data_IF_853589905640
#
_entry.id   IF_853589905640
#
_cell.length_a   1.000
_cell.length_b   1.000
_cell.length_c   1.000
_cell.angle_alpha   90.00
_cell.angle_beta   90.00
_cell.angle_gamma   90.00
#
_symmetry.space_group_name_H-M   'P 1'
#
loop_
_entity.id
_entity.type
_entity.pdbx_description
1 polymer ?
#
# COMPACT_ATOMS: atom_id res chain seq x y z
N UNK A 1 -8.56 -12.58 -14.55
CA UNK A 1 -9.38 -12.44 -13.45
C UNK A 1 -9.67 -13.92 -12.63
N UNK A 2 -10.01 -14.94 -13.37
CA UNK A 2 -10.99 -15.80 -12.75
C UNK A 2 -10.06 -16.73 -11.85
N UNK A 3 -8.75 -17.00 -11.98
CA UNK A 3 -7.79 -17.28 -11.54
C UNK A 3 -7.46 -16.46 -9.99
N UNK A 4 -7.12 -15.19 -9.95
CA UNK A 4 -6.75 -14.20 -8.86
C UNK A 4 -8.24 -14.60 -7.82
N UNK A 5 -9.60 -14.22 -8.27
CA UNK A 5 -10.85 -14.94 -7.36
C UNK A 5 -11.07 -16.11 -6.61
N UNK A 6 -10.36 -17.08 -7.65
CA UNK A 6 -10.46 -18.53 -6.96
C UNK A 6 -9.29 -18.25 -5.75
N UNK A 7 -7.89 -18.19 -5.85
CA UNK A 7 -7.19 -18.13 -4.94
C UNK A 7 -7.45 -17.62 -3.93
N UNK A 8 -8.05 -16.27 -3.84
CA UNK A 8 -8.63 -15.28 -2.69
C UNK A 8 -9.30 -16.16 -1.63
N UNK A 9 -10.93 -17.32 -2.85
CA UNK A 9 -11.47 -17.97 -2.10
C UNK A 9 -10.62 -19.21 -1.34
N UNK A 10 -9.83 -19.31 -1.88
CA UNK A 10 -8.76 -21.06 -1.17
C UNK A 10 -8.63 -20.05 0.24
N UNK A 11 -7.66 -18.91 0.08
CA UNK A 11 -6.86 -18.37 1.02
C UNK A 11 -7.59 -17.98 2.23
N UNK A 12 -9.13 -17.18 1.98
CA UNK A 12 -9.64 -16.46 3.13
C UNK A 12 -9.76 -17.14 4.20
N UNK A 13 -10.06 -18.62 4.66
CA UNK A 13 -10.42 -18.94 5.71
C UNK A 13 -9.22 -20.02 5.91
N UNK A 14 -8.36 -20.39 5.16
CA UNK A 14 -7.69 -21.74 5.24
C UNK A 14 -6.03 -21.35 5.67
N UNK A 15 -5.40 -21.04 6.47
CA UNK A 15 -4.04 -21.10 7.18
C UNK A 15 -2.93 -21.78 5.89
N UNK A 16 -3.39 -23.35 6.08
CA UNK A 16 -2.54 -24.03 5.28
C UNK A 16 -2.65 -23.71 3.69
N UNK A 17 -4.01 -23.01 3.12
CA UNK A 17 -3.68 -22.50 1.99
C UNK A 17 -3.27 -21.46 1.37
N UNK A 18 -2.60 -20.24 2.41
CA UNK A 18 -2.03 -19.40 2.45
C UNK A 18 -0.94 -19.46 2.39
N UNK A 19 -0.28 -20.71 3.11
CA UNK A 19 1.15 -20.46 2.96
C UNK A 19 1.63 -21.69 1.72
N UNK A 20 0.18 -22.76 1.55
CA UNK A 20 0.85 -23.18 0.50
C UNK A 20 0.57 -22.41 -0.75
N UNK A 21 -0.13 -21.45 -1.42
CA UNK A 21 0.22 -19.89 -2.27
C UNK A 21 1.52 -19.54 -2.13
N UNK A 22 2.09 -19.23 -0.94
CA UNK A 22 3.12 -18.21 -0.78
C UNK A 22 4.61 -19.44 -1.21
N UNK A 23 4.09 -20.35 -0.62
CA UNK A 23 5.36 -21.77 -1.10
C UNK A 23 5.20 -21.62 -2.68
N UNK A 24 4.45 -21.46 -3.20
CA UNK A 24 4.05 -21.76 -4.55
C UNK A 24 4.69 -20.24 -5.87
N UNK A 25 5.32 -18.92 -4.94
CA UNK A 25 5.61 -18.03 -5.56
C UNK A 25 4.41 -16.89 -5.92
N UNK A 26 3.60 -17.37 -4.73
CA UNK A 26 2.24 -16.33 -4.89
C UNK A 26 2.25 -14.85 -4.64
N UNK A 27 3.66 -14.58 -3.65
CA UNK A 27 3.62 -13.08 -3.20
C UNK A 27 4.35 -12.59 -4.27
N UNK A 28 5.40 -13.15 -5.14
CA UNK A 28 6.14 -12.55 -5.99
C UNK A 28 5.20 -12.37 -7.29
N UNK A 29 4.09 -12.99 -7.66
CA UNK A 29 3.28 -13.10 -8.93
C UNK A 29 2.13 -11.34 -8.14
N UNK A 30 1.92 -11.68 -7.08
CA UNK A 30 1.38 -10.57 -6.70
C UNK A 30 1.70 -9.37 -6.49
N UNK A 31 2.86 -9.06 -6.57
CA UNK A 31 3.69 -7.82 -6.41
C UNK A 31 3.96 -7.68 -8.02
N UNK A 32 4.23 -8.41 -8.96
CA UNK A 32 4.10 -7.90 -10.33
C UNK A 32 2.44 -7.79 -10.58
N UNK A 33 1.52 -8.07 -9.97
CA UNK A 33 0.45 -7.77 -10.55
C UNK A 33 -0.48 -6.51 -9.89
N UNK A 34 0.60 -5.89 -9.10
CA UNK A 34 -0.19 -4.44 -8.58
C UNK A 34 0.85 -3.06 -9.57
N UNK A 35 1.96 -4.02 -10.43
CA UNK A 35 2.32 -3.17 -11.49
C UNK A 35 1.58 -3.22 -12.79
N UNK A 36 0.45 -3.81 -12.22
CA UNK A 36 -0.45 -4.09 -13.92
C UNK A 36 -0.81 -2.26 -14.11
N UNK A 37 -0.61 -1.80 -15.72
CA UNK A 37 -1.63 -0.86 -16.18
C UNK A 37 -3.22 -1.26 -16.10
N UNK A 38 -3.34 -2.10 -15.32
CA UNK A 38 -5.21 -2.59 -15.25
C UNK A 38 -5.44 -2.30 -13.74
N UNK A 39 -6.06 -1.19 -13.10
CA UNK A 39 -6.50 -0.44 -12.36
C UNK A 39 -7.47 -1.79 -11.09
N UNK A 40 -8.24 -2.46 -12.26
CA UNK A 40 -9.31 -3.71 -11.65
C UNK A 40 -8.08 -4.90 -11.40
N UNK A 41 -7.32 -5.01 -11.61
CA UNK A 41 -6.03 -6.31 -11.79
C UNK A 41 -5.58 -5.63 -10.02
N UNK A 42 -4.83 -4.42 -10.67
CA UNK A 42 -4.34 -4.20 -9.10
C UNK A 42 -5.22 -3.83 -7.64
N UNK A 43 -6.42 -3.75 -7.82
CA UNK A 43 -7.43 -4.15 -6.70
C UNK A 43 -8.01 -5.22 -6.41
N UNK A 44 -7.48 -6.21 -7.41
CA UNK A 44 -8.03 -7.72 -6.89
C UNK A 44 -6.88 -8.23 -6.13
N UNK A 45 -5.43 -7.80 -7.04
CA UNK A 45 -4.04 -8.25 -6.17
C UNK A 45 -4.17 -8.04 -5.04
N UNK A 46 -4.66 -6.77 -4.65
CA UNK A 46 -4.40 -5.91 -3.18
C UNK A 46 -5.85 -6.60 -2.68
N UNK A 47 -6.71 -7.15 -2.76
CA UNK A 47 -7.67 -7.90 -2.30
C UNK A 47 -6.71 -9.34 -1.75
N UNK A 48 -6.07 -10.14 -2.90
CA UNK A 48 -5.89 -11.31 -2.09
C UNK A 48 -4.40 -11.34 -1.31
N UNK A 49 -3.57 -9.92 -1.36
CA UNK A 49 -2.42 -9.60 0.31
C UNK A 49 -3.37 -9.65 1.18
N UNK A 50 -4.55 -9.02 1.36
CA UNK A 50 -5.52 -8.89 2.79
C UNK A 50 -5.65 -10.45 2.89
N UNK A 51 -6.51 -11.21 1.97
CA UNK A 51 -5.99 -12.54 3.04
C UNK A 51 -5.34 -13.22 3.10
N UNK A 52 -4.09 -13.54 2.36
CA UNK A 52 -2.41 -13.61 2.61
C UNK A 52 -2.22 -12.73 3.74
N UNK A 53 -2.48 -11.67 4.06
CA UNK A 53 -1.84 -11.43 5.57
C UNK A 53 -2.26 -10.94 6.49
N UNK A 54 -3.62 -11.26 6.71
CA UNK A 54 -5.19 -11.24 7.10
C UNK A 54 -4.64 -11.76 8.50
N UNK A 55 -3.47 -12.45 9.11
CA UNK A 55 -2.78 -13.12 10.13
C UNK A 55 -1.30 -13.55 9.87
N UNK A 56 -1.10 -13.80 11.39
CA UNK A 56 0.88 -14.03 11.14
C UNK A 56 1.08 -15.57 10.56
N UNK A 57 0.81 -16.13 9.63
CA UNK A 57 1.36 -17.40 9.03
C UNK A 57 1.93 -16.94 7.84
N UNK A 58 2.19 -15.79 7.70
CA UNK A 58 3.36 -14.94 6.64
C UNK A 58 4.27 -14.47 6.98
N UNK A 59 4.64 -14.21 8.20
CA UNK A 59 5.43 -12.99 8.63
C UNK A 59 6.27 -13.28 8.13
N UNK A 60 7.11 -14.19 7.50
CA UNK A 60 8.69 -14.43 7.21
C UNK A 60 8.61 -14.18 5.72
N UNK A 61 7.01 -14.14 4.98
CA UNK A 61 7.00 -13.55 3.86
C UNK A 61 6.77 -12.01 3.88
N UNK A 62 6.70 -11.32 4.68
CA UNK A 62 6.51 -10.10 4.94
C UNK A 62 7.62 -9.35 5.43
N UNK A 63 7.44 -8.23 3.61
CA UNK A 63 9.39 -8.01 3.71
C UNK A 63 9.30 -6.54 3.34
N UNK A 64 10.45 -5.56 2.93
CA UNK A 64 10.52 -4.40 2.92
C UNK A 64 10.07 -4.36 1.75
N UNK A 65 10.20 -5.12 0.55
CA UNK A 65 10.31 -5.42 -0.81
C UNK A 65 8.28 -5.54 -1.06
N UNK A 66 7.92 -6.04 -0.39
CA UNK A 66 6.57 -6.23 -0.32
C UNK A 66 6.03 -4.74 0.18
N UNK A 67 6.31 -4.32 1.10
CA UNK A 67 6.21 -3.01 1.06
C UNK A 67 6.49 -1.48 0.12
N UNK A 68 7.63 -1.74 -0.54
CA UNK A 68 7.48 -0.97 -1.66
C UNK A 68 6.67 -1.30 -2.95
N UNK A 69 6.27 -2.67 -3.05
CA UNK A 69 5.90 -2.79 -4.22
C UNK A 69 4.33 -2.29 -4.14
N UNK A 70 3.65 -2.00 -2.73
CA UNK A 70 2.41 -1.78 -2.07
C UNK A 70 2.62 -0.16 -2.25
N UNK A 71 3.40 0.36 -2.06
CA UNK A 71 3.88 2.35 -2.15
C UNK A 71 3.96 2.48 -3.27
N UNK A 72 4.93 1.85 -4.52
CA UNK A 72 4.98 2.32 -5.62
C UNK A 72 3.34 2.18 -6.48
N UNK A 73 2.25 0.85 -6.02
CA UNK A 73 1.05 0.60 -6.59
C UNK A 73 -0.07 2.04 -6.12
N UNK A 74 0.51 2.30 -4.49
CA UNK A 74 -0.08 3.73 -4.46
C UNK A 74 0.41 5.05 -5.27
N UNK A 75 1.53 4.97 -5.12
CA UNK A 75 1.79 6.69 -6.02
C UNK A 75 0.92 6.62 -7.39
N UNK A 76 1.11 5.39 -8.54
CA UNK A 76 0.71 5.35 -9.25
C UNK A 76 -1.21 5.31 -9.76
N UNK A 77 -1.60 4.70 -8.68
CA UNK A 77 -3.25 4.65 -8.79
C UNK A 77 -3.76 6.23 -8.14
N UNK A 78 -2.66 6.56 -7.11
CA UNK A 78 -3.02 8.04 -6.82
C UNK A 78 -3.34 9.43 -7.66
N UNK A 79 -3.02 8.77 -9.15
CA UNK A 79 -3.41 9.36 -10.29
C UNK A 79 -4.75 9.13 -11.15
N UNK A 80 -5.27 8.10 -10.69
CA UNK A 80 -5.85 7.36 -11.48
C UNK A 80 -7.23 6.72 -11.04
N UNK A 81 -7.62 6.89 -9.96
CA UNK A 81 -9.19 6.62 -9.44
C UNK A 81 -9.41 6.31 -7.44
N UNK A 82 -10.25 6.78 -7.26
CA UNK A 82 -9.94 7.22 -5.65
C UNK A 82 -10.40 5.63 -5.04
N UNK A 83 -10.92 4.71 -5.93
CA UNK A 83 -11.66 3.51 -5.35
C UNK A 83 -9.85 2.43 -5.18
N UNK A 84 -9.25 1.96 -6.08
CA UNK A 84 -8.54 1.71 -5.98
C UNK A 84 -7.38 1.99 -4.80
N UNK A 85 -6.87 3.11 -4.58
CA UNK A 85 -6.24 4.09 -3.32
C UNK A 85 -6.58 3.34 -2.27
N UNK A 86 -8.31 3.69 -1.79
CA UNK A 86 -8.66 3.50 -0.31
C UNK A 86 -8.22 1.99 -0.63
N UNK A 87 -8.09 1.05 -1.03
CA UNK A 87 -7.85 -0.42 -1.27
C UNK A 87 -6.46 -0.47 -0.79
N UNK A 88 -5.84 -0.06 -1.27
CA UNK A 88 -4.29 -0.14 -1.29
C UNK A 88 -3.83 0.31 -0.15
N UNK A 89 -4.06 1.45 0.81
CA UNK A 89 -4.19 2.10 1.07
C UNK A 89 -4.80 0.95 2.96
N UNK A 90 -5.71 0.78 3.07
CA UNK A 90 -6.34 -0.60 4.14
C UNK A 90 -5.40 -1.28 4.12
N UNK A 91 -4.50 -2.05 2.57
CA UNK A 91 -3.85 -2.89 2.76
C UNK A 91 -2.11 -2.57 3.59
N UNK A 92 -2.03 -1.46 2.83
CA UNK A 92 -0.72 -0.77 4.40
C UNK A 92 -0.95 -0.66 5.44
N UNK A 93 -1.90 -0.33 5.70
CA UNK A 93 -2.41 -0.16 7.12
C UNK A 93 -2.24 -1.86 8.17
N UNK A 94 -3.16 -2.65 7.49
CA UNK A 94 -3.39 -3.68 7.95
C UNK A 94 -1.79 -4.60 7.75
N UNK A 95 -0.76 -4.41 6.84
CA UNK A 95 0.55 -4.79 7.11
C UNK A 95 1.16 -4.25 7.96
N UNK A 96 0.99 -3.29 8.17
CA UNK A 96 1.87 -2.43 9.61
C UNK A 96 1.58 -2.42 10.47
N UNK A 97 0.13 -2.75 10.74
CA UNK A 97 -0.69 -3.74 11.85
C UNK A 97 -0.33 -4.67 12.62
N UNK A 98 -0.30 -5.49 11.76
CA UNK A 98 0.05 -6.94 12.05
C UNK A 98 1.76 -7.55 12.24
N UNK A 99 2.91 -6.53 11.34
CA UNK A 99 3.91 -6.43 11.50
C UNK A 99 4.60 -5.47 12.21
N UNK A 100 4.66 -5.03 13.13
CA UNK A 100 5.24 -4.16 13.62
C UNK A 100 6.72 -3.68 13.42
N UNK A 101 7.79 -4.96 12.93
CA UNK A 101 8.81 -4.67 12.63
C UNK A 101 9.12 -3.88 11.19
N UNK A 102 7.77 -3.90 10.89
CA UNK A 102 7.92 -3.27 9.28
C UNK A 102 7.71 -1.96 9.52
N UNK A 103 7.15 -1.17 10.91
CA UNK A 103 6.79 -0.17 10.57
C UNK A 103 8.08 0.53 10.98
N UNK A 104 9.50 0.26 11.29
CA UNK A 104 10.27 0.66 11.94
C UNK A 104 11.23 0.70 10.61
N UNK A 105 11.29 -0.52 9.78
CA UNK A 105 11.98 -0.13 8.45
C UNK A 105 12.43 0.75 7.61
N UNK A 106 13.17 0.70 6.85
CA UNK A 106 13.50 1.78 5.95
C UNK A 106 12.32 2.03 4.82
N UNK A 107 11.53 1.10 4.71
CA UNK A 107 10.81 0.69 3.36
C UNK A 107 9.26 1.68 4.80
N UNK A 108 8.86 1.18 5.72
CA UNK A 108 7.83 1.50 6.03
C UNK A 108 8.07 3.35 6.03
N UNK A 109 9.44 3.86 6.40
CA UNK A 109 9.77 5.05 6.39
C UNK A 109 9.64 6.04 5.49
N UNK A 110 10.37 5.41 4.13
CA UNK A 110 9.78 5.92 2.99
C UNK A 110 8.10 6.05 2.24
N UNK A 111 7.44 4.56 2.99
CA UNK A 111 5.75 4.97 2.68
C UNK A 111 5.34 6.03 3.30
N UNK A 112 5.87 6.80 4.59
CA UNK A 112 5.56 7.96 5.17
C UNK A 112 4.72 9.24 3.66
N UNK A 113 5.87 9.50 3.58
CA UNK A 113 5.87 10.85 2.07
C UNK A 113 4.60 10.19 1.46
N UNK A 114 4.22 9.38 0.98
CA UNK A 114 2.73 8.72 0.31
C UNK A 114 1.81 9.09 0.95
N UNK A 115 1.92 8.42 2.39
CA UNK A 115 0.83 8.31 2.33
C UNK A 115 0.37 9.61 2.94
N UNK A 116 1.30 10.90 3.57
CA UNK A 116 1.27 12.19 3.33
C UNK A 116 0.57 12.91 2.43
N UNK A 117 1.26 12.28 1.07
CA UNK A 117 0.59 13.15 -0.30
C UNK A 117 -0.86 12.33 -0.45
N UNK A 118 -1.54 11.23 0.23
CA UNK A 118 -2.40 10.56 -0.37
C UNK A 118 -3.89 11.31 0.80
N UNK A 119 -3.12 11.92 2.11
CA UNK A 119 -3.86 12.79 3.12
C UNK A 119 -4.50 13.81 2.23
N UNK A 120 -3.06 14.62 1.48
CA UNK A 120 -3.43 15.91 0.98
C UNK A 120 -4.27 16.01 -0.25
N UNK A 121 -4.32 14.55 -1.05
CA UNK A 121 -5.19 14.40 -2.28
C UNK A 121 -6.87 14.33 -2.02
N UNK A 122 -6.91 13.69 -0.60
CA UNK A 122 -8.35 13.21 -0.24
C UNK A 122 -8.74 14.71 0.70
N UNK A 123 -7.58 15.98 0.68
CA UNK A 123 -8.34 17.16 1.54
C UNK A 123 -9.46 18.09 -0.31
N UNK A 124 -8.13 18.11 -0.90
CA UNK A 124 -8.85 18.83 -2.37
C UNK A 124 -10.33 18.18 -2.88
N UNK A 125 -10.71 17.73 -2.31
CA UNK A 125 -12.52 17.40 -2.68
C UNK A 125 -13.48 18.04 -2.27
N UNK A 126 -12.85 19.09 -1.43
CA UNK A 126 -13.78 20.49 -0.96
C UNK A 126 -13.04 21.74 -1.97
N UNK A 127 -13.73 21.66 -2.63
CA UNK A 127 -13.17 23.38 -3.32
C UNK A 127 -13.40 24.13 -2.66
N UNK A 128 -11.44 24.36 -2.49
CA UNK A 128 -10.78 25.76 -2.41
C UNK A 128 -9.90 25.98 -3.23
N UNK A 129 -9.77 26.43 -4.07
CA UNK A 129 -8.35 26.91 -5.23
C UNK A 129 -7.89 27.80 -3.82
N UNK A 130 -6.56 27.54 -4.15
CA UNK A 130 -5.46 27.96 -3.29
C UNK A 130 -4.25 28.26 -4.58
N UNK A 131 -4.51 29.20 -5.76
CA UNK A 131 -3.62 29.45 -6.33
C UNK A 131 -2.64 30.38 -5.20
N UNK A 132 -1.30 29.90 -5.12
CA UNK A 132 -0.49 30.29 -4.17
C UNK A 132 0.11 29.66 -3.33
N UNK A 133 1.22 28.75 -3.15
CA UNK A 133 1.96 28.14 -2.09
C UNK A 133 3.42 28.49 -3.09
N UNK A 134 4.06 29.46 -3.51
CA UNK A 134 5.37 29.92 -3.81
C UNK A 134 5.99 28.95 -2.76
N UNK A 135 7.28 28.51 -2.76
CA UNK A 135 8.10 27.90 -2.08
C UNK A 135 8.96 28.63 -1.98
N UNK A 136 9.16 29.24 -0.96
CA UNK A 136 10.58 30.31 -0.52
C UNK A 136 11.07 29.91 0.30
N UNK A 137 12.40 28.83 0.49
CA UNK A 137 13.32 29.18 1.81
C UNK A 137 14.72 30.18 2.11
N UNK A 138 13.89 30.58 3.27
CA UNK A 138 14.54 32.06 3.63
C UNK A 138 14.43 31.93 5.26
N UNK A 139 15.45 31.18 6.28
CA UNK A 139 15.88 32.23 7.42
C UNK A 139 14.95 33.08 8.14
N UNK A 140 14.98 32.58 9.59
CA UNK A 140 14.97 33.39 10.77
C UNK A 140 15.77 32.84 12.06
N UNK A 141 17.20 33.14 11.70
CA UNK A 141 18.21 33.72 12.40
C UNK A 141 17.72 35.03 13.35
N UNK A 142 16.91 35.19 14.32
CA UNK A 142 17.57 35.70 15.37
C UNK A 142 16.37 35.93 16.75
N UNK A 143 17.31 36.38 17.84
CA UNK A 143 17.26 37.17 18.97
C UNK A 143 15.81 37.93 19.22
N UNK A 144 14.81 37.45 20.45
CA UNK A 144 14.91 38.25 21.39
C UNK A 144 14.23 38.00 23.05
N UNK A 145 15.13 37.15 23.81
CA UNK A 145 14.64 37.78 25.25
C UNK A 145 16.09 37.35 26.31
#
# INVERSE_FOLDING_TARGET
MVAICALQNFVMHSRTNRRAVAEAGGILVVQELLLSPNSETVVQAALLIRFLFSNHTLKDYASNELIRSLTAALEKELCATATANEEILKRIYIIFSNFPKLQISEAGTLCIPHLVTALKSGSEGSGFSTDHIVLTPTILVNHAN
#
